data_IF_286755746171
#
_entry.id   IF_286755746171
#
_cell.length_a   1.000
_cell.length_b   1.000
_cell.length_c   1.000
_cell.angle_alpha   90.00
_cell.angle_beta   90.00
_cell.angle_gamma   90.00
#
_symmetry.space_group_name_H-M   'P 1'
#
loop_
_entity.id
_entity.type
_entity.pdbx_description
1 polymer ?
#
# COMPACT_ATOMS: atom_id res chain seq x y z
N UNK A 1 8.68 6.39 17.24
CA UNK A 1 8.63 7.05 16.21
C UNK A 1 8.05 7.56 14.94
N UNK A 2 6.60 7.99 14.32
CA UNK A 2 6.21 7.32 13.10
C UNK A 2 6.68 8.07 12.26
N UNK A 3 6.41 7.69 10.78
CA UNK A 3 6.75 8.60 9.97
C UNK A 3 5.49 8.80 8.97
N UNK A 4 5.58 10.13 8.98
CA UNK A 4 3.39 10.37 7.85
C UNK A 4 4.08 11.31 7.43
N UNK A 5 4.17 11.47 6.07
CA UNK A 5 4.74 12.48 4.90
C UNK A 5 3.68 13.07 3.77
N UNK A 6 3.43 13.55 3.65
CA UNK A 6 2.21 14.17 2.08
C UNK A 6 1.11 13.11 2.06
N UNK A 7 0.19 13.16 3.34
CA UNK A 7 -0.78 12.59 3.41
C UNK A 7 -0.85 11.16 3.36
N UNK A 8 0.33 10.87 3.71
CA UNK A 8 0.24 9.07 3.98
C UNK A 8 0.31 8.44 2.61
N UNK A 9 -0.33 9.08 1.54
CA UNK A 9 -0.54 8.35 -0.14
C UNK A 9 1.13 7.21 -0.06
N UNK A 10 1.98 7.63 0.31
CA UNK A 10 3.63 7.03 -0.24
C UNK A 10 4.35 6.73 1.37
N UNK A 11 4.15 7.35 2.52
CA UNK A 11 4.66 6.72 3.58
C UNK A 11 3.63 7.49 4.76
N UNK A 12 2.95 6.51 5.10
CA UNK A 12 2.60 6.53 6.21
C UNK A 12 2.15 5.43 6.99
N UNK A 13 1.59 5.96 8.13
CA UNK A 13 1.13 4.35 9.33
C UNK A 13 -0.18 3.61 8.49
N UNK A 14 -0.38 2.67 9.57
CA UNK A 14 -1.36 1.71 9.52
C UNK A 14 -2.36 1.30 10.34
N UNK A 15 -3.26 2.51 10.70
CA UNK A 15 -4.15 2.84 11.50
C UNK A 15 -5.21 1.81 11.67
N UNK A 16 -5.61 1.13 10.63
CA UNK A 16 -6.58 -0.23 10.79
C UNK A 16 -6.30 -1.40 11.51
N UNK A 17 -4.75 -1.72 11.29
CA UNK A 17 -4.18 -3.06 11.65
C UNK A 17 -3.66 -2.85 13.11
N UNK A 18 -3.49 -3.81 13.78
CA UNK A 18 -2.63 -3.67 15.30
C UNK A 18 -1.35 -3.82 15.05
N UNK A 19 -0.50 -4.50 13.97
CA UNK A 19 0.60 -4.81 13.92
C UNK A 19 1.03 -3.47 12.86
N UNK A 20 1.87 -2.68 13.73
CA UNK A 20 2.57 -1.85 12.38
C UNK A 20 4.12 -2.26 11.33
N UNK A 21 3.88 -1.49 10.40
CA UNK A 21 5.34 -1.30 9.49
C UNK A 21 6.05 -0.58 10.93
N UNK A 22 7.19 -1.64 11.15
CA UNK A 22 8.36 -1.19 11.69
C UNK A 22 9.96 -0.93 10.87
N UNK A 23 10.62 -0.50 11.15
CA UNK A 23 12.19 -0.19 10.27
C UNK A 23 12.93 0.28 11.84
N UNK A 24 14.11 -0.32 11.85
CA UNK A 24 15.34 -0.39 12.48
C UNK A 24 16.46 1.43 11.33
N UNK A 25 15.63 2.58 12.59
CA UNK A 25 16.01 3.84 11.09
C UNK A 25 16.99 4.84 12.30
N UNK A 26 17.97 5.53 11.82
CA UNK A 26 18.21 6.74 12.08
C UNK A 26 17.55 7.54 11.36
N UNK A 27 16.86 8.64 11.87
CA UNK A 27 16.31 9.68 11.28
C UNK A 27 16.78 10.98 12.14
N UNK A 28 17.55 12.01 11.16
CA UNK A 28 17.63 13.45 11.55
C UNK A 28 16.44 14.33 10.68
N UNK A 29 16.00 15.37 12.04
CA UNK A 29 15.02 16.20 11.95
C UNK A 29 15.73 17.46 12.05
N UNK A 30 15.29 18.01 10.95
CA UNK A 30 15.10 19.87 11.48
C UNK A 30 14.33 20.43 11.03
N UNK A 31 13.77 21.66 11.92
CA UNK A 31 12.72 22.53 11.81
C UNK A 31 13.45 23.57 11.78
N UNK A 32 13.52 24.83 11.23
CA UNK A 32 13.53 26.51 11.38
C UNK A 32 12.85 27.21 10.28
N UNK A 33 12.02 28.17 11.08
CA UNK A 33 11.13 29.11 10.32
C UNK A 33 10.30 28.82 9.35
N UNK A 34 9.44 27.52 9.17
CA UNK A 34 8.59 26.84 8.29
C UNK A 34 9.47 26.29 7.49
N UNK A 35 10.81 25.75 7.45
CA UNK A 35 11.47 24.76 6.74
C UNK A 35 11.50 23.50 7.56
N UNK A 36 11.10 22.41 7.31
CA UNK A 36 11.38 21.37 7.45
C UNK A 36 12.62 20.62 6.68
N UNK A 37 12.81 19.43 6.99
CA UNK A 37 14.20 18.84 6.11
C UNK A 37 14.25 17.31 7.17
N UNK A 38 13.77 16.25 6.73
CA UNK A 38 14.20 14.71 7.66
C UNK A 38 14.68 14.35 6.93
N UNK A 39 16.08 13.49 7.33
CA UNK A 39 16.69 12.45 6.32
C UNK A 39 16.87 11.50 7.03
N UNK A 40 16.54 10.12 6.94
CA UNK A 40 16.33 8.93 7.10
C UNK A 40 16.94 7.65 6.38
N UNK A 41 18.00 7.20 7.67
CA UNK A 41 18.33 6.24 6.61
C UNK A 41 17.77 4.57 7.79
N UNK A 42 17.01 3.60 6.97
CA UNK A 42 17.25 2.19 8.05
C UNK A 42 17.97 1.39 7.20
N UNK A 43 17.76 0.06 8.07
CA UNK A 43 18.38 -1.10 7.60
C UNK A 43 17.75 -1.82 8.44
N UNK A 44 17.13 -3.29 7.43
CA UNK A 44 16.59 -4.19 7.97
C UNK A 44 17.21 -5.75 7.93
N UNK A 45 18.02 -5.73 9.13
CA UNK A 45 18.89 -6.97 9.58
C UNK A 45 17.37 -8.53 10.10
N UNK A 46 17.47 -9.40 9.34
CA UNK A 46 16.77 -10.37 9.45
C UNK A 46 17.50 -11.78 9.89
N UNK A 47 18.29 -11.68 10.21
CA UNK A 47 19.18 -12.72 11.38
C UNK A 47 19.70 -12.25 12.22
N UNK A 48 19.95 -12.43 13.54
CA UNK A 48 20.30 -12.12 14.81
C UNK A 48 21.62 -12.93 14.88
N UNK A 49 22.22 -13.76 14.20
CA UNK A 49 23.15 -14.89 14.45
C UNK A 49 24.24 -14.04 13.80
N UNK A 50 25.33 -14.16 15.18
CA UNK A 50 26.93 -13.94 14.79
C UNK A 50 27.52 -13.97 13.63
N UNK A 51 28.15 -13.26 12.71
CA UNK A 51 28.77 -13.97 11.65
C UNK A 51 27.88 -13.51 10.28
N UNK A 52 27.06 -13.40 10.40
CA UNK A 52 25.94 -13.65 9.09
C UNK A 52 26.23 -12.06 8.48
N UNK A 53 26.69 -11.97 7.64
CA UNK A 53 26.79 -10.70 7.03
C UNK A 53 26.19 -10.65 5.84
N UNK A 54 25.74 -11.62 5.57
CA UNK A 54 25.01 -11.68 4.01
C UNK A 54 23.38 -11.09 4.05
N UNK A 55 23.45 -10.84 2.72
CA UNK A 55 21.92 -10.13 2.41
C UNK A 55 20.84 -11.41 2.20
N UNK A 56 21.49 -12.82 2.01
CA UNK A 56 20.20 -13.39 1.77
C UNK A 56 19.23 -13.89 2.90
N UNK A 57 18.20 -14.34 2.43
CA UNK A 57 16.90 -14.39 4.04
C UNK A 57 15.91 -14.98 2.70
N UNK A 58 14.98 -16.17 3.53
CA UNK A 58 14.05 -16.39 2.98
C UNK A 58 12.68 -16.26 4.24
N UNK A 59 11.87 -15.47 3.76
CA UNK A 59 11.12 -15.06 4.83
C UNK A 59 10.40 -15.96 6.00
N UNK A 60 10.24 -15.94 7.12
CA UNK A 60 9.68 -16.60 8.08
C UNK A 60 8.27 -17.19 7.68
N UNK A 61 7.56 -16.78 7.79
CA UNK A 61 5.92 -16.52 7.26
C UNK A 61 6.01 -17.77 6.33
N UNK A 62 6.33 -18.59 6.00
CA UNK A 62 6.18 -19.59 5.59
C UNK A 62 5.67 -20.90 6.03
N UNK A 63 4.65 -22.03 5.19
CA UNK A 63 4.14 -22.91 5.13
C UNK A 63 5.14 -24.19 5.52
N UNK A 64 4.96 -24.82 6.79
CA UNK A 64 5.60 -25.84 6.81
C UNK A 64 5.97 -26.78 5.75
N UNK A 65 4.60 -27.39 5.20
CA UNK A 65 4.35 -28.00 4.16
C UNK A 65 3.56 -27.65 3.02
N UNK A 66 3.75 -28.02 1.78
CA UNK A 66 2.99 -27.54 0.80
C UNK A 66 2.63 -28.57 -0.48
N UNK A 67 1.63 -28.36 -0.77
CA UNK A 67 1.49 -29.49 -2.25
C UNK A 67 2.83 -28.88 -3.46
N UNK A 68 3.48 -30.16 -3.96
CA UNK A 68 4.31 -30.39 -4.98
C UNK A 68 3.38 -29.96 -5.95
N UNK A 69 4.32 -30.26 -7.56
CA UNK A 69 3.53 -29.60 -8.81
C UNK A 69 2.55 -31.20 -9.11
N UNK A 70 2.44 -32.14 -8.30
CA UNK A 70 2.05 -33.38 -8.75
C UNK A 70 0.32 -33.37 -7.81
N UNK A 71 0.59 -32.78 -6.78
CA UNK A 71 -0.40 -32.19 -5.43
C UNK A 71 0.07 -32.89 -4.42
N UNK A 72 1.12 -33.75 -4.00
CA UNK A 72 1.76 -34.61 -3.05
C UNK A 72 2.16 -33.73 -1.99
N UNK A 73 1.66 -33.62 -0.70
CA UNK A 73 2.00 -33.13 0.24
C UNK A 73 3.48 -33.24 0.73
N UNK A 74 4.45 -31.94 0.67
CA UNK A 74 5.77 -32.44 1.25
C UNK A 74 6.23 -31.37 2.00
N UNK A 75 7.49 -31.28 2.93
CA UNK A 75 7.98 -30.28 3.54
C UNK A 75 8.61 -29.21 2.48
N UNK A 76 8.75 -27.72 2.93
CA UNK A 76 9.04 -27.00 2.26
C UNK A 76 9.97 -26.73 2.28
N UNK A 77 10.81 -26.71 1.25
CA UNK A 77 12.06 -26.82 1.15
C UNK A 77 12.94 -25.44 1.61
N UNK A 78 13.89 -25.95 2.44
CA UNK A 78 14.75 -24.55 3.18
C UNK A 78 15.32 -23.78 2.06
N UNK A 79 15.60 -22.65 2.32
CA UNK A 79 15.88 -21.40 1.15
C UNK A 79 14.73 -21.23 0.24
N UNK A 80 13.89 -21.63 0.13
CA UNK A 80 12.89 -21.23 -1.02
C UNK A 80 11.42 -20.33 -0.07
N UNK A 81 11.07 -19.36 -0.55
CA UNK A 81 9.90 -18.90 -0.95
C UNK A 81 8.36 -19.80 -1.74
N UNK A 82 7.62 -20.85 -1.31
CA UNK A 82 6.90 -21.62 -2.29
C UNK A 82 6.39 -20.48 -3.11
N UNK A 83 5.98 -21.03 -4.36
CA UNK A 83 4.95 -20.42 -5.23
C UNK A 83 3.89 -21.40 -5.91
N UNK A 84 2.44 -20.87 -5.54
CA UNK A 84 1.35 -21.60 -5.76
C UNK A 84 0.67 -20.73 -6.86
N UNK A 85 -0.71 -21.51 -7.82
CA UNK A 85 -1.04 -20.90 -8.86
C UNK A 85 -2.48 -19.58 -8.05
N UNK A 86 -2.55 -19.73 -6.53
CA UNK A 86 -3.54 -18.48 -6.54
C UNK A 86 -2.56 -17.93 -4.90
N UNK A 87 -1.38 -18.73 -4.48
CA UNK A 87 -0.52 -18.09 -3.21
C UNK A 87 -1.10 -18.76 -2.02
N UNK A 88 -1.95 -19.73 -2.34
CA UNK A 88 -2.83 -20.77 -1.10
C UNK A 88 -2.04 -22.17 -1.10
N UNK A 89 -1.10 -22.27 0.04
CA UNK A 89 -0.90 -23.58 -0.15
C UNK A 89 -1.08 -25.18 -0.27
N UNK A 90 -2.57 -24.57 -0.26
CA UNK A 90 -3.73 -25.91 -0.77
C UNK A 90 -3.98 -26.28 -2.28
N UNK A 91 -2.85 -25.39 -3.28
CA UNK A 91 -2.98 -25.54 -4.37
C UNK A 91 -1.58 -26.07 -5.09
N UNK A 92 -1.81 -27.22 -5.80
CA UNK A 92 -0.40 -27.20 -6.28
C UNK A 92 1.04 -26.08 -6.67
N UNK A 93 2.28 -26.47 -6.12
CA UNK A 93 2.84 -25.65 -6.81
C UNK A 93 3.06 -25.22 -7.78
N UNK A 94 3.53 -23.79 -8.32
CA UNK A 94 3.31 -23.64 -9.85
C UNK A 94 4.37 -22.62 -10.10
N UNK A 95 5.19 -23.08 -11.09
CA UNK A 95 6.39 -21.86 -11.82
C UNK A 95 5.93 -20.49 -12.34
N UNK A 96 4.76 -20.06 -11.89
CA UNK A 96 4.40 -18.70 -12.13
C UNK A 96 3.10 -18.37 -11.63
N UNK A 97 3.27 -19.21 -10.20
CA UNK A 97 2.57 -18.97 -9.15
C UNK A 97 2.76 -17.48 -8.33
N UNK A 98 2.09 -17.17 -7.22
CA UNK A 98 2.08 -16.36 -6.40
C UNK A 98 2.80 -17.35 -4.68
N UNK A 99 3.82 -16.13 -4.28
CA UNK A 99 3.88 -16.73 -3.20
C UNK A 99 3.37 -16.82 -1.99
N UNK A 100 3.16 -17.97 -1.25
CA UNK A 100 2.39 -18.70 -0.57
C UNK A 100 3.06 -18.18 0.98
N UNK A 101 2.51 -18.16 1.59
CA UNK A 101 2.45 -17.43 3.23
C UNK A 101 1.65 -17.94 4.02
N UNK A 102 2.11 -18.31 5.49
CA UNK A 102 1.20 -19.54 6.86
C UNK A 102 0.28 -18.47 6.80
N UNK A 103 0.34 -16.88 7.14
CA UNK A 103 -0.32 -16.04 7.27
C UNK A 103 -0.31 -14.72 6.22
N UNK A 104 -1.25 -14.47 5.04
CA UNK A 104 -1.35 -13.62 4.37
C UNK A 104 -0.74 -12.53 4.71
N UNK A 105 0.07 -11.71 4.32
CA UNK A 105 0.38 -10.09 4.67
C UNK A 105 -0.71 -9.16 4.12
N UNK A 106 -1.14 -8.69 5.77
CA UNK A 106 -2.24 -7.89 5.80
C UNK A 106 -2.01 -6.43 5.06
N UNK A 107 -0.33 -6.04 4.83
CA UNK A 107 0.06 -5.10 4.29
C UNK A 107 0.49 -4.62 2.61
N UNK A 108 0.71 -3.94 1.60
CA UNK A 108 1.91 -3.96 0.83
C UNK A 108 3.26 -4.40 1.29
N UNK A 109 3.29 -3.64 2.91
CA UNK A 109 4.48 -3.90 3.39
C UNK A 109 4.93 -5.17 4.00
N UNK A 110 4.15 -5.81 4.51
CA UNK A 110 4.06 -6.76 5.52
C UNK A 110 4.84 -7.94 4.95
N UNK A 111 5.22 -8.08 3.89
CA UNK A 111 5.79 -9.46 3.43
C UNK A 111 7.74 -8.58 2.55
N UNK A 112 7.75 -7.57 3.04
CA UNK A 112 9.34 -7.26 2.34
C UNK A 112 10.41 -7.59 2.85
N UNK A 113 10.95 -8.02 1.58
CA UNK A 113 12.58 -8.65 1.32
C UNK A 113 13.12 -7.10 1.03
N UNK A 114 12.71 -5.59 1.55
CA UNK A 114 13.44 -4.97 1.73
C UNK A 114 14.58 -4.83 2.45
N UNK A 115 15.85 -4.38 2.71
CA UNK A 115 17.09 -4.50 2.72
C UNK A 115 17.70 -3.16 3.62
N UNK A 116 17.20 -2.11 3.08
CA UNK A 116 17.46 -0.98 3.49
C UNK A 116 16.32 -0.15 2.74
N UNK A 117 16.17 1.17 3.25
CA UNK A 117 15.66 2.22 2.45
C UNK A 117 16.30 3.70 3.31
N UNK A 118 15.94 4.46 2.05
CA UNK A 118 16.94 5.97 2.69
C UNK A 118 15.69 6.92 2.10
N UNK A 119 15.20 8.16 2.99
CA UNK A 119 14.14 8.85 2.61
C UNK A 119 14.74 10.89 2.99
N UNK A 120 14.66 11.63 2.27
CA UNK A 120 14.19 12.85 2.41
C UNK A 120 13.77 13.69 2.64
N UNK A 121 12.59 14.16 3.11
CA UNK A 121 11.48 14.62 3.12
C UNK A 121 12.18 16.15 3.32
N UNK A 122 11.75 17.27 2.88
CA UNK A 122 11.64 18.88 2.72
C UNK A 122 10.36 19.47 2.64
N UNK A 123 9.90 20.17 3.44
CA UNK A 123 8.66 20.71 3.37
C UNK A 123 9.07 22.36 3.53
N UNK A 124 8.25 23.29 2.90
CA UNK A 124 8.60 24.81 3.31
C UNK A 124 6.85 25.34 3.42
N UNK A 125 6.76 26.21 4.27
CA UNK A 125 5.35 26.86 4.46
C UNK A 125 5.61 28.29 4.13
N UNK A 126 5.11 28.72 3.05
CA UNK A 126 4.81 30.52 3.11
C UNK A 126 3.14 30.60 3.09
N UNK A 127 2.85 31.00 4.52
CA UNK A 127 1.85 31.55 4.40
C UNK A 127 1.18 30.66 4.32
N UNK A 128 -0.07 30.59 3.78
CA UNK A 128 -1.43 29.46 3.19
C UNK A 128 -0.73 28.28 2.75
N UNK A 129 0.16 28.45 1.79
CA UNK A 129 0.84 27.56 0.95
C UNK A 129 2.60 26.35 1.88
N UNK A 130 1.69 25.26 1.47
CA UNK A 130 2.75 24.25 1.84
C UNK A 130 3.45 23.71 0.67
N UNK A 131 4.24 23.80 0.74
CA UNK A 131 4.72 22.91 -0.71
C UNK A 131 5.90 21.42 0.09
N UNK A 132 6.05 20.46 -0.49
CA UNK A 132 6.81 19.56 -0.10
C UNK A 132 7.41 18.78 -0.96
N UNK A 133 8.51 18.13 -0.64
CA UNK A 133 9.30 17.13 -1.58
C UNK A 133 9.25 15.87 -0.85
N UNK A 134 9.62 14.67 -1.48
CA UNK A 134 9.54 13.38 -0.92
C UNK A 134 10.85 12.91 -2.08
N UNK A 135 11.47 11.86 -1.32
CA UNK A 135 12.84 11.27 -1.81
C UNK A 135 12.60 9.97 -0.96
N UNK A 136 12.35 8.72 -1.60
CA UNK A 136 13.25 7.51 -0.39
C UNK A 136 13.63 7.05 -1.95
N UNK A 137 14.58 6.22 -1.41
CA UNK A 137 14.99 4.85 -1.88
C UNK A 137 14.62 3.39 -1.54
N UNK A 138 14.35 2.48 -1.86
CA UNK A 138 14.11 1.50 -1.78
C UNK A 138 15.09 0.34 -2.21
N UNK A 139 15.80 -0.21 -1.60
CA UNK A 139 16.32 -1.43 -1.82
C UNK A 139 16.09 -3.16 -1.19
N UNK A 140 15.96 -3.84 -2.61
CA UNK A 140 15.22 -5.26 -2.07
C UNK A 140 16.20 -6.21 -2.51
N UNK A 141 16.60 -7.27 -1.36
CA UNK A 141 17.28 -8.52 -1.90
C UNK A 141 17.30 -8.85 -3.47
N UNK A 142 17.92 -9.25 -4.31
CA UNK A 142 18.00 -10.17 -5.42
C UNK A 142 17.48 -12.06 -4.89
N UNK A 143 16.56 -12.26 -5.81
CA UNK A 143 15.81 -13.81 -6.12
C UNK A 143 16.27 -14.68 -7.55
N UNK A 144 16.42 -15.76 -7.05
CA UNK A 144 16.20 -16.31 -8.23
C UNK A 144 14.54 -17.16 -8.38
N UNK A 145 14.21 -17.62 -9.27
CA UNK A 145 13.17 -18.70 -9.43
C UNK A 145 14.04 -20.14 -9.36
N UNK A 146 13.60 -20.58 -8.40
CA UNK A 146 14.24 -22.28 -8.28
C UNK A 146 13.03 -23.30 -8.08
N UNK A 147 13.38 -24.57 -8.03
CA UNK A 147 12.58 -25.47 -8.05
C UNK A 147 13.15 -26.80 -7.23
N UNK A 148 12.71 -27.86 -6.23
CA UNK A 148 13.41 -28.59 -5.63
C UNK A 148 12.39 -30.30 -5.86
N UNK A 149 12.95 -31.00 -6.06
CA UNK A 149 12.09 -32.00 -6.72
C UNK A 149 12.75 -33.02 -7.69
N UNK A 150 12.14 -33.76 -8.64
CA UNK A 150 12.10 -34.35 -9.57
C UNK A 150 10.93 -34.68 -10.30
N UNK A 151 11.11 -34.71 -11.93
CA UNK A 151 9.57 -34.82 -12.74
C UNK A 151 9.01 -36.41 -12.10
N UNK A 152 9.49 -37.49 -11.71
CA UNK A 152 8.79 -38.87 -10.93
C UNK A 152 8.30 -38.28 -9.89
N UNK A 153 8.38 -37.54 -8.92
CA UNK A 153 8.08 -37.29 -7.63
C UNK A 153 7.56 -35.82 -7.19
N UNK A 154 7.48 -34.87 -8.52
CA UNK A 154 7.21 -33.43 -8.44
C UNK A 154 7.89 -32.08 -7.86
N UNK A 155 7.50 -31.11 -8.50
CA UNK A 155 8.40 -30.16 -8.32
C UNK A 155 7.66 -28.95 -7.12
N UNK A 156 8.58 -28.83 -5.90
CA UNK A 156 8.07 -27.24 -5.67
C UNK A 156 8.64 -26.22 -5.78
N UNK A 157 8.32 -25.42 -6.92
CA UNK A 157 9.06 -23.73 -7.17
C UNK A 157 8.96 -22.93 -6.54
N UNK A 158 9.73 -22.02 -6.24
CA UNK A 158 9.88 -21.15 -5.59
C UNK A 158 10.82 -19.69 -5.86
N UNK A 159 10.97 -18.63 -5.19
CA UNK A 159 11.68 -17.32 -5.22
C UNK A 159 13.15 -18.11 -4.29
N UNK A 160 14.21 -18.58 -4.24
CA UNK A 160 15.18 -19.05 -3.54
C UNK A 160 16.06 -17.25 -3.33
N UNK A 161 16.16 -17.07 -1.90
CA UNK A 161 17.15 -16.11 -1.62
C UNK A 161 18.22 -16.25 -0.91
N UNK A 162 18.63 -17.41 -0.93
CA UNK A 162 19.97 -17.54 -0.48
C UNK A 162 20.65 -18.96 -1.21
N UNK A 163 21.97 -19.30 -1.32
CA UNK A 163 23.01 -20.32 -1.92
C UNK A 163 21.80 -22.11 -1.52
N UNK A 164 21.82 -22.28 -2.81
CA UNK A 164 20.99 -24.00 -2.43
C UNK A 164 22.73 -24.95 -2.73
N UNK A 165 24.12 -24.27 -2.56
CA UNK A 165 25.44 -24.85 -2.14
C UNK A 165 26.91 -25.02 -2.96
N UNK A 166 27.49 -25.21 -3.21
CA UNK A 166 28.88 -24.81 -3.97
C UNK A 166 28.63 -24.53 -5.29
N UNK A 167 27.85 -25.00 -5.77
CA UNK A 167 27.18 -24.85 -7.17
C UNK A 167 26.48 -24.18 -7.54
N UNK A 168 26.09 -23.40 -7.08
CA UNK A 168 24.63 -22.11 -7.41
C UNK A 168 25.61 -20.83 -7.46
N UNK A 169 25.92 -20.23 -8.77
CA UNK A 169 26.35 -19.07 -9.27
C UNK A 169 25.62 -17.84 -8.74
N UNK A 170 24.44 -18.28 -8.48
CA UNK A 170 23.53 -17.03 -8.56
C UNK A 170 24.05 -15.98 -7.32
N UNK A 171 24.50 -14.47 -8.07
CA UNK A 171 24.43 -13.25 -7.19
C UNK A 171 23.18 -12.99 -6.20
N UNK A 172 23.12 -13.35 -4.78
CA UNK A 172 22.25 -12.90 -3.86
C UNK A 172 22.82 -11.96 -2.78
N UNK A 173 23.81 -11.73 -3.11
CA UNK A 173 24.55 -9.92 -2.26
C UNK A 173 23.69 -8.75 -3.19
N UNK A 174 23.32 -9.35 -4.11
CA UNK A 174 23.40 -7.94 -4.96
C UNK A 174 21.63 -7.06 -4.33
N UNK A 175 21.41 -5.94 -5.07
CA UNK A 175 20.33 -5.52 -4.36
C UNK A 175 19.72 -4.90 -5.66
N UNK A 176 18.27 -5.07 -5.81
CA UNK A 176 17.06 -4.31 -6.99
C UNK A 176 16.74 -2.99 -6.29
N UNK A 177 17.36 -1.74 -7.01
CA UNK A 177 16.72 -0.61 -6.26
C UNK A 177 15.61 0.37 -7.01
N UNK A 178 14.81 0.76 -6.07
CA UNK A 178 13.53 1.55 -6.37
C UNK A 178 13.65 2.67 -6.44
N UNK A 179 13.49 3.89 -6.79
CA UNK A 179 13.29 5.73 -6.79
C UNK A 179 12.01 6.19 -6.15
N UNK A 180 11.32 6.60 -5.36
CA UNK A 180 10.27 7.25 -5.43
C UNK A 180 10.37 8.79 -5.08
N UNK A 181 9.66 9.16 -6.16
CA UNK A 181 10.34 10.71 -5.67
C UNK A 181 8.93 11.81 -6.05
N UNK A 182 8.71 13.03 -5.81
CA UNK A 182 7.71 13.98 -6.33
C UNK A 182 7.31 15.07 -5.25
N UNK A 183 6.43 15.68 -5.16
CA UNK A 183 5.97 17.18 -4.97
C UNK A 183 5.08 17.17 -4.65
N UNK A 184 4.17 17.63 -3.26
CA UNK A 184 3.17 17.97 -3.05
C UNK A 184 2.85 19.68 -2.72
N UNK A 185 2.08 20.40 -2.91
CA UNK A 185 1.66 21.29 -2.78
C UNK A 185 0.00 21.25 -1.60
N UNK A 186 -0.20 22.06 -0.87
CA UNK A 186 -1.69 22.06 0.02
C UNK A 186 -1.99 23.91 -0.48
N UNK A 187 -2.82 24.08 -0.77
CA UNK A 187 -2.69 25.82 -0.27
C UNK A 187 -4.35 25.98 0.59
N UNK A 188 -4.72 26.53 1.45
CA UNK A 188 -5.71 27.19 1.51
C UNK A 188 -6.29 28.41 1.24
N UNK A 189 -7.43 28.60 1.19
CA UNK A 189 -7.74 30.01 0.21
C UNK A 189 -9.31 30.29 1.25
N UNK A 190 -9.22 31.58 1.73
CA UNK A 190 -10.78 32.37 2.70
C UNK A 190 -10.38 31.65 4.19
N UNK A 191 -11.29 31.74 4.52
CA UNK A 191 -11.90 31.65 5.89
C UNK A 191 -13.21 31.08 6.32
N UNK A 192 -13.34 29.85 6.64
CA UNK A 192 -14.69 28.81 7.36
C UNK A 192 -15.62 29.99 7.79
N UNK A 193 -15.60 31.25 8.24
CA UNK A 193 -16.29 32.00 9.07
C UNK A 193 -16.94 32.98 8.02
N UNK A 194 -16.44 32.74 6.73
CA UNK A 194 -17.15 34.01 5.62
C UNK A 194 -17.39 33.37 4.47
N UNK A 195 -16.99 33.73 3.27
CA UNK A 195 -17.53 32.65 2.07
C UNK A 195 -17.36 31.26 1.76
N UNK A 196 -16.36 30.94 2.73
CA UNK A 196 -15.88 29.58 3.05
C UNK A 196 -14.46 29.27 3.28
N UNK A 197 -13.94 27.95 3.49
CA UNK A 197 -12.52 28.11 3.04
C UNK A 197 -12.86 26.56 1.70
N UNK A 198 -11.49 27.03 0.74
CA UNK A 198 -11.11 26.08 -0.08
C UNK A 198 -9.94 25.03 0.06
N UNK A 199 -9.60 24.42 0.53
CA UNK A 199 -8.16 23.63 0.68
C UNK A 199 -8.20 23.13 -0.50
N UNK A 200 -7.03 23.18 -1.54
CA UNK A 200 -6.77 22.70 -2.61
C UNK A 200 -5.56 21.84 -2.15
N UNK A 201 -5.55 20.80 -2.71
CA UNK A 201 -4.25 19.57 -2.41
C UNK A 201 -4.20 18.95 -4.07
N UNK A 202 -2.78 18.81 -4.54
CA UNK A 202 -2.01 18.44 -5.70
C UNK A 202 -0.93 17.77 -5.54
N UNK A 203 -0.64 16.62 -6.01
CA UNK A 203 0.48 16.00 -5.90
C UNK A 203 0.63 15.11 -7.56
N UNK A 204 2.26 15.04 -7.40
CA UNK A 204 2.71 13.91 -8.30
C UNK A 204 4.07 13.39 -7.99
N UNK A 205 3.82 12.15 -8.31
CA UNK A 205 5.17 11.20 -7.64
C UNK A 205 5.69 10.30 -8.71
N UNK A 206 6.61 9.80 -9.14
CA UNK A 206 7.37 9.53 -10.13
C UNK A 206 7.80 8.16 -9.60
N UNK A 207 8.01 6.70 -10.11
CA UNK A 207 8.85 5.77 -9.92
C UNK A 207 9.79 5.26 -10.61
N UNK A 208 11.39 5.11 -10.52
CA UNK A 208 11.98 4.74 -11.55
C UNK A 208 12.93 3.41 -10.84
N UNK A 209 14.11 2.84 -11.90
CA UNK A 209 14.88 1.54 -11.10
C UNK A 209 13.99 0.79 -11.38
N UNK A 210 14.57 -0.63 -10.49
CA UNK A 210 13.50 -1.91 -10.70
C UNK A 210 12.68 -1.86 -9.53
N UNK A 211 11.64 -2.64 -10.27
CA UNK A 211 10.69 -3.47 -8.92
C UNK A 211 11.28 -4.41 -8.10
N UNK A 212 10.91 -4.61 -6.88
CA UNK A 212 11.56 -5.71 -6.31
C UNK A 212 11.28 -6.89 -7.32
N UNK A 213 10.58 -7.50 -8.11
CA UNK A 213 10.76 -8.92 -8.99
C UNK A 213 11.88 -8.30 -10.03
N UNK A 214 12.59 -7.01 -10.28
CA UNK A 214 13.88 -6.96 -11.27
C UNK A 214 13.80 -6.57 -12.09
N UNK A 215 12.15 -6.27 -12.35
CA UNK A 215 11.71 -5.40 -13.74
C UNK A 215 12.15 -3.98 -14.13
N UNK A 216 13.13 -3.83 -14.68
CA UNK A 216 13.01 -2.45 -14.88
C UNK A 216 11.49 -1.58 -15.38
N UNK A 217 11.50 -0.27 -14.60
CA UNK A 217 10.15 0.31 -14.16
C UNK A 217 10.51 1.50 -15.37
N UNK A 218 9.59 1.98 -16.12
CA UNK A 218 9.05 2.79 -17.02
C UNK A 218 7.58 3.86 -16.67
N UNK A 219 8.01 5.00 -16.72
CA UNK A 219 7.11 5.46 -16.69
C UNK A 219 5.78 5.51 -15.77
N UNK A 220 6.33 5.08 -14.42
CA UNK A 220 5.34 4.68 -13.03
C UNK A 220 5.22 5.71 -12.59
N UNK A 221 4.25 6.33 -12.21
CA UNK A 221 3.43 7.44 -11.82
C UNK A 221 2.27 7.49 -10.91
N UNK A 222 2.10 8.46 -9.97
CA UNK A 222 1.06 8.99 -9.37
C UNK A 222 0.50 10.03 -8.97
N UNK A 223 -0.54 10.46 -9.09
CA UNK A 223 -0.88 11.97 -8.93
C UNK A 223 -2.28 11.79 -8.51
N UNK A 224 -2.49 12.84 -7.41
CA UNK A 224 -3.95 13.73 -7.14
C UNK A 224 -4.14 14.79 -6.93
N UNK A 225 -5.01 15.07 -7.18
CA UNK A 225 -6.15 16.33 -6.99
C UNK A 225 -7.32 16.55 -6.15
N UNK A 226 -7.50 17.89 -5.22
CA UNK A 226 -8.84 17.68 -4.49
C UNK A 226 -8.75 19.05 -4.25
N UNK A 227 -10.08 19.08 -4.11
CA UNK A 227 -10.42 20.66 -3.45
C UNK A 227 -11.69 20.54 -2.27
N UNK A 228 -11.41 20.87 -1.18
CA UNK A 228 -12.35 21.06 -0.25
C UNK A 228 -12.81 22.03 0.40
N UNK A 229 -13.89 21.90 0.28
CA UNK A 229 -14.81 23.43 0.26
C UNK A 229 -15.78 23.02 1.70
N UNK A 230 -14.90 23.82 2.51
CA UNK A 230 -15.51 24.04 4.10
C UNK A 230 -16.34 25.33 4.28
N UNK A 231 -17.66 25.29 4.79
CA UNK A 231 -18.62 26.42 5.39
C UNK A 231 -19.28 26.01 6.36
N UNK A 232 -19.03 26.44 7.81
CA UNK A 232 -19.69 25.79 8.76
C UNK A 232 -19.62 24.71 9.32
N UNK A 233 -20.35 23.77 9.39
CA UNK A 233 -20.11 22.29 9.69
C UNK A 233 -19.73 21.31 8.81
N UNK A 234 -20.00 22.01 7.24
CA UNK A 234 -20.22 21.29 6.34
C UNK A 234 -18.91 21.17 5.34
N UNK A 235 -18.33 20.34 4.80
CA UNK A 235 -16.92 19.83 4.16
C UNK A 235 -17.53 19.10 3.37
N UNK A 236 -17.42 19.58 1.79
CA UNK A 236 -17.44 18.68 0.35
C UNK A 236 -16.22 18.81 -0.54
N UNK A 237 -15.85 17.60 -0.46
CA UNK A 237 -14.10 17.41 -0.97
C UNK A 237 -14.47 16.16 -2.38
N UNK A 238 -14.85 17.26 -3.90
CA UNK A 238 -14.07 16.13 -5.30
C UNK A 238 -12.93 15.78 -4.84
N UNK A 239 -12.52 14.99 -5.41
CA UNK A 239 -11.04 14.69 -5.78
C UNK A 239 -11.01 13.30 -6.85
N UNK A 240 -9.31 13.49 -7.69
CA UNK A 240 -9.20 12.24 -8.41
C UNK A 240 -7.72 11.84 -8.10
N UNK A 241 -7.78 10.87 -8.00
CA UNK A 241 -6.34 9.76 -7.92
C UNK A 241 -6.16 9.35 -9.00
N UNK A 242 -4.86 8.61 -9.54
CA UNK A 242 -4.54 7.77 -10.48
C UNK A 242 -2.95 7.23 -10.10
N UNK A 243 -2.72 6.03 -10.48
CA UNK A 243 -1.79 5.22 -10.23
C UNK A 243 -1.67 4.60 -11.53
N UNK A 244 -0.42 4.53 -11.80
CA UNK A 244 0.10 3.75 -13.56
C UNK A 244 0.00 2.81 -13.30
N UNK A 245 -0.30 1.97 -14.36
CA UNK A 245 0.15 0.68 -14.44
C UNK A 245 0.50 -0.10 -15.74
N UNK A 246 0.30 -1.30 -15.67
CA UNK A 246 1.13 -2.26 -16.55
C UNK A 246 0.04 -2.23 -18.06
N UNK A 247 0.44 -1.65 -19.18
CA UNK A 247 -0.32 -1.58 -20.21
C UNK A 247 -0.05 -3.01 -20.77
N UNK A 248 -1.30 -3.90 -21.27
CA UNK A 248 -1.04 -5.25 -22.01
C UNK A 248 -0.68 -5.16 -23.63
N UNK A 249 -0.62 -3.83 -24.05
CA UNK A 249 -0.31 -3.33 -25.27
C UNK A 249 1.10 -2.84 -25.25
N UNK A 250 1.65 -2.74 -24.34
CA UNK A 250 3.04 -2.61 -24.29
C UNK A 250 3.75 -3.45 -23.45
N UNK A 251 5.49 -4.28 -23.67
CA UNK A 251 5.89 -4.57 -22.82
C UNK A 251 6.85 -4.12 -21.63
N UNK A 252 6.00 -3.18 -21.11
CA UNK A 252 6.91 -2.29 -20.23
C UNK A 252 6.37 -2.29 -18.29
N UNK A 253 7.03 -2.19 -17.15
CA UNK A 253 6.56 -1.97 -16.38
C UNK A 253 6.07 -0.66 -15.71
N UNK A 254 5.11 -0.64 -16.01
CA UNK A 254 4.84 1.13 -15.90
C UNK A 254 3.78 1.49 -14.40
N UNK A 255 3.50 0.30 -13.65
CA UNK A 255 3.00 0.40 -12.35
C UNK A 255 3.56 0.90 -11.86
N UNK A 256 3.17 1.79 -10.86
CA UNK A 256 3.18 2.37 -9.45
C UNK A 256 2.96 1.93 -8.07
N UNK A 257 3.57 1.86 -7.47
CA UNK A 257 3.42 0.68 -6.42
C UNK A 257 3.78 1.77 -4.86
N UNK A 258 2.37 1.81 -4.39
CA UNK A 258 2.60 3.39 -3.06
C UNK A 258 2.88 2.12 -2.10
N UNK A 259 4.22 1.11 -1.43
CA UNK A 259 4.18 0.04 -0.53
C UNK A 259 3.95 0.71 0.73
N UNK A 260 4.20 1.95 1.24
CA UNK A 260 4.30 2.43 2.46
C UNK A 260 3.47 3.12 3.05
N UNK A 261 2.34 3.29 1.94
CA UNK A 261 0.99 4.08 2.16
C UNK A 261 0.08 3.87 3.13
N UNK A 262 -1.16 4.62 2.97
CA UNK A 262 -2.20 4.31 4.00
C UNK A 262 -3.61 3.98 3.07
N UNK A 263 -3.46 2.94 2.01
CA UNK A 263 -4.38 3.04 0.88
C UNK A 263 -5.96 2.82 1.72
N UNK A 264 -6.25 2.74 2.16
CA UNK A 264 -8.02 2.66 2.90
C UNK A 264 -8.13 3.97 3.08
N UNK A 265 -7.57 5.35 3.33
CA UNK A 265 -7.74 6.43 3.40
C UNK A 265 -8.27 7.53 2.17
N UNK A 266 -7.74 6.69 1.02
CA UNK A 266 -7.73 7.58 -0.13
C UNK A 266 -8.11 6.11 -1.58
N UNK A 267 -8.26 5.17 -1.42
CA UNK A 267 -8.81 4.37 -2.50
C UNK A 267 -9.88 3.19 -1.57
N UNK A 268 -10.77 3.34 -0.77
CA UNK A 268 -11.50 3.04 -0.54
C UNK A 268 -11.59 2.08 0.54
N UNK A 269 -12.69 2.29 2.15
CA UNK A 269 -11.96 1.79 3.04
C UNK A 269 -12.31 0.15 3.13
N UNK A 270 -12.69 -0.58 1.66
CA UNK A 270 -12.93 -2.02 1.78
C UNK A 270 -11.23 -2.37 1.44
N UNK A 271 -10.73 -1.65 1.47
CA UNK A 271 -9.06 -2.21 0.99
C UNK A 271 -8.72 -2.87 0.03
N UNK A 272 -9.94 -2.74 -1.29
CA UNK A 272 -9.45 -3.77 -2.60
C UNK A 272 -8.08 -3.59 -3.10
N UNK A 273 -7.71 -2.53 -3.10
CA UNK A 273 -6.58 -1.99 -4.01
C UNK A 273 -5.18 -2.05 -2.43
N UNK A 274 -4.34 -2.19 -3.02
CA UNK A 274 -2.61 -1.94 -2.19
C UNK A 274 -2.79 -2.22 -1.08
N UNK A 275 -3.97 -3.04 -0.48
CA UNK A 275 -3.56 -3.65 1.35
C UNK A 275 -3.88 -5.25 0.82
N UNK A 276 -2.00 -5.57 1.21
CA UNK A 276 -2.49 -7.20 1.03
C UNK A 276 -2.63 -7.89 0.34
N UNK A 277 -3.44 -7.12 -1.31
CA UNK A 277 -3.34 -7.61 -2.53
C UNK A 277 -2.34 -6.95 -3.56
N UNK A 278 -1.63 -6.13 -3.49
CA UNK A 278 -0.87 -4.91 -4.07
C UNK A 278 -1.70 -3.92 -4.94
N UNK A 279 -0.70 -3.62 -5.91
CA UNK A 279 -1.27 -3.29 -6.84
C UNK A 279 -1.94 -3.81 -8.40
N UNK A 280 -3.00 -3.23 -8.61
CA UNK A 280 -3.60 -3.92 -9.78
C UNK A 280 -2.52 -4.04 -11.00
N UNK A 281 -2.40 -4.67 -12.03
CA UNK A 281 -1.49 -4.93 -13.09
C UNK A 281 -1.71 -3.69 -13.94
N UNK A 282 -3.40 -3.05 -14.19
CA UNK A 282 -3.03 -2.05 -14.91
C UNK A 282 -3.70 -0.70 -13.93
N UNK A 283 -3.46 -0.85 -12.79
CA UNK A 283 -3.31 0.73 -12.34
C UNK A 283 -4.70 0.82 -11.90
N UNK A 284 -4.76 2.25 -11.40
CA UNK A 284 -6.18 2.76 -10.92
C UNK A 284 -6.52 4.30 -10.83
N UNK A 285 -7.51 4.69 -11.74
CA UNK A 285 -8.22 6.00 -11.45
C UNK A 285 -9.32 5.82 -10.34
N UNK A 286 -9.10 6.66 -9.80
CA UNK A 286 -10.25 7.05 -8.51
C UNK A 286 -10.58 8.29 -8.67
N UNK A 287 -11.66 8.93 -9.18
CA UNK A 287 -12.82 10.16 -9.01
C UNK A 287 -13.31 9.28 -7.53
N UNK A 288 -13.34 10.57 -6.83
CA UNK A 288 -14.29 10.01 -5.55
C UNK A 288 -15.17 11.89 -5.18
N UNK A 289 -16.08 11.48 -4.31
CA UNK A 289 -16.41 12.75 -3.67
C UNK A 289 -16.68 12.84 -2.34
N UNK A 290 -16.32 13.36 -1.45
CA UNK A 290 -16.46 13.23 0.30
C UNK A 290 -17.45 13.97 0.79
N UNK A 291 -18.43 13.82 1.27
CA UNK A 291 -19.18 14.71 2.54
C UNK A 291 -18.81 14.55 3.90
N UNK A 292 -18.91 15.55 4.48
CA UNK A 292 -18.68 15.20 6.01
C UNK A 292 -19.21 16.31 7.28
N UNK A 293 -19.96 16.29 7.71
CA UNK A 293 -20.44 16.98 8.58
C UNK A 293 -19.50 17.03 10.23
N UNK A 294 -19.36 17.84 10.70
CA UNK A 294 -18.68 18.23 11.94
C UNK A 294 -19.26 18.78 12.68
N UNK A 295 -20.27 18.27 13.64
CA UNK A 295 -20.85 18.48 15.03
C UNK A 295 -19.79 19.03 16.07
N UNK A 296 -20.70 19.24 17.47
CA UNK A 296 -19.90 19.59 18.53
C UNK A 296 -19.63 18.05 19.57
N UNK A 297 -20.82 17.69 19.29
CA UNK A 297 -20.95 16.32 20.06
C UNK A 297 -20.68 14.83 19.35
N UNK A 298 -20.97 14.98 17.82
CA UNK A 298 -20.83 13.65 16.79
C UNK A 298 -20.37 14.32 15.45
N UNK A 299 -19.86 13.57 14.54
CA UNK A 299 -19.28 13.68 13.19
C UNK A 299 -19.79 13.00 12.25
N UNK A 300 -20.25 12.88 10.85
CA UNK A 300 -20.57 12.31 10.24
C UNK A 300 -19.60 12.86 8.52
N UNK A 301 -19.42 10.95 8.15
CA UNK A 301 -18.81 11.43 6.52
C UNK A 301 -19.27 10.31 5.60
N UNK A 302 -19.23 10.69 4.56
CA UNK A 302 -19.81 9.60 3.62
C UNK A 302 -18.78 9.81 2.54
N UNK A 303 -18.06 9.06 1.88
CA UNK A 303 -17.63 8.90 0.65
C UNK A 303 -17.75 8.40 -0.63
N UNK A 304 -17.65 8.66 -1.41
CA UNK A 304 -18.05 8.03 -2.76
C UNK A 304 -16.74 7.72 -3.52
N UNK A 305 -16.53 6.45 -4.11
CA UNK A 305 -15.40 6.22 -4.79
C UNK A 305 -15.87 5.16 -6.24
N UNK A 306 -15.39 5.93 -7.09
CA UNK A 306 -15.64 5.08 -8.70
C UNK A 306 -14.49 4.77 -8.96
N UNK A 307 -13.95 3.08 -9.16
CA UNK A 307 -12.81 3.06 -9.37
C UNK A 307 -12.39 2.48 -10.86
N UNK A 308 -11.59 2.92 -11.31
CA UNK A 308 -11.04 2.04 -12.88
C UNK A 308 -9.88 1.77 -13.11
N UNK A 309 -9.65 1.22 -13.90
CA UNK A 309 -8.14 0.46 -14.72
C UNK A 309 -7.73 1.76 -15.32
N UNK A 310 -6.23 2.19 -14.86
CA UNK A 310 -5.32 3.12 -15.80
C UNK A 310 -5.04 2.90 -17.17
N UNK A 311 -4.80 1.64 -17.20
CA UNK A 311 -4.10 1.34 -18.58
C UNK A 311 -5.17 -0.35 -18.99
N UNK A 312 -5.17 -0.88 -19.97
CA UNK A 312 -5.99 -1.80 -20.50
C UNK A 312 -5.01 -3.11 -20.45
N UNK A 313 -6.13 -4.02 -19.89
CA UNK A 313 -5.80 -5.71 -19.36
C UNK A 313 -6.55 -6.34 -20.34
N UNK A 314 -5.67 -7.11 -20.67
CA UNK A 314 -6.39 -8.20 -22.04
C UNK A 314 -6.80 -9.54 -21.16
N UNK A 315 -7.83 -10.44 -21.68
CA UNK A 315 -8.44 -11.80 -20.98
C UNK A 315 -7.20 -12.77 -21.61
N UNK A 316 -7.67 -14.01 -21.51
CA UNK A 316 -7.13 -14.94 -22.08
C UNK A 316 -7.31 -15.54 -23.70
N UNK A 317 -8.28 -14.70 -24.15
CA UNK A 317 -8.72 -14.74 -25.77
C UNK A 317 -7.80 -13.63 -26.26
N UNK A 318 -7.25 -12.69 -25.25
CA UNK A 318 -7.23 -11.59 -26.05
C UNK A 318 -7.97 -10.36 -26.22
N UNK A 319 -8.94 -10.00 -25.88
CA UNK A 319 -9.69 -9.54 -25.99
C UNK A 319 -9.34 -8.48 -24.63
N UNK A 320 -10.20 -7.12 -24.44
CA UNK A 320 -9.73 -6.15 -23.99
C UNK A 320 -10.61 -5.92 -22.81
N UNK A 321 -10.32 -5.89 -21.28
CA UNK A 321 -11.42 -6.55 -19.89
C UNK A 321 -11.95 -4.29 -20.05
N UNK A 322 -13.22 -4.05 -19.96
CA UNK A 322 -13.52 -3.57 -19.30
C UNK A 322 -13.00 -2.68 -18.05
N UNK A 323 -12.82 -1.08 -18.27
CA UNK A 323 -12.10 -0.54 -17.35
C UNK A 323 -12.92 -0.36 -16.04
N UNK A 324 -13.75 0.02 -16.05
CA UNK A 324 -15.11 0.04 -14.89
C UNK A 324 -15.01 -0.78 -13.80
N UNK A 325 -14.59 -0.86 -12.70
CA UNK A 325 -14.20 -1.89 -11.98
C UNK A 325 -14.94 -1.93 -10.98
N UNK A 326 -15.70 -0.37 -10.24
CA UNK A 326 -16.69 -0.91 -9.32
C UNK A 326 -17.16 0.53 -8.31
N UNK A 327 -17.55 0.70 -7.74
CA UNK A 327 -17.79 1.85 -7.41
C UNK A 327 -18.13 1.26 -5.39
N UNK A 328 -17.88 2.25 -4.70
CA UNK A 328 -17.38 2.16 -3.24
C UNK A 328 -18.38 3.17 -2.12
N UNK A 329 -18.81 3.10 -1.47
CA UNK A 329 -19.39 3.75 -0.64
C UNK A 329 -19.34 3.54 1.29
N UNK A 330 -18.51 4.93 1.80
CA UNK A 330 -18.05 4.86 3.21
C UNK A 330 -18.70 5.49 3.82
N UNK A 331 -18.89 4.89 4.90
CA UNK A 331 -20.06 5.59 6.07
C UNK A 331 -18.93 5.61 7.31
N UNK A 332 -18.79 7.12 7.83
CA UNK A 332 -17.66 6.95 9.71
C UNK A 332 -19.20 7.77 10.12
N UNK A 333 -19.23 7.19 11.71
CA UNK A 333 -19.85 8.06 12.77
C UNK A 333 -19.19 8.03 13.52
N UNK A 334 -18.59 9.15 14.61
CA UNK A 334 -17.88 9.74 15.62
C UNK A 334 -18.45 10.49 16.26
N UNK A 335 -18.70 9.52 17.82
CA UNK A 335 -19.74 10.02 18.64
C UNK A 335 -18.54 10.46 20.10
N UNK A 336 -18.63 11.77 20.28
CA UNK A 336 -17.62 12.10 21.84
C UNK A 336 -18.71 11.94 22.77
N UNK A 337 -18.56 10.76 23.54
CA UNK A 337 -19.20 10.58 24.66
C UNK A 337 -19.20 11.27 25.81
N UNK A 338 -17.86 11.59 25.85
CA UNK A 338 -17.00 12.76 27.15
C UNK A 338 -15.51 13.02 26.49
N UNK A 339 -14.94 14.36 27.41
CA UNK A 339 -13.76 14.90 26.62
C UNK A 339 -12.43 13.62 26.66
N UNK A 340 -12.84 12.58 27.17
CA UNK A 340 -11.56 10.88 27.24
C UNK A 340 -12.07 10.05 25.89
N UNK A 341 -13.43 10.18 26.34
CA UNK A 341 -14.18 8.62 25.33
C UNK A 341 -14.71 9.31 24.14
N UNK A 342 -14.62 8.51 22.89
CA UNK A 342 -15.07 8.62 21.67
C UNK A 342 -15.15 7.01 20.90
N UNK A 343 -16.81 6.97 20.48
CA UNK A 343 -16.98 6.34 19.71
C UNK A 343 -17.06 5.90 18.42
N UNK A 344 -16.17 5.25 17.63
CA UNK A 344 -16.32 5.57 15.79
C UNK A 344 -16.87 4.16 15.59
N UNK A 345 -18.34 4.33 14.47
CA UNK A 345 -18.76 3.26 13.83
C UNK A 345 -18.31 3.43 12.60
N UNK A 346 -17.87 2.34 11.42
CA UNK A 346 -17.35 2.33 10.27
C UNK A 346 -18.50 1.50 9.84
N UNK A 347 -18.42 2.10 8.18
CA UNK A 347 -19.34 0.65 7.06
C UNK A 347 -19.14 1.03 6.02
N UNK A 348 -18.37 -0.09 5.50
CA UNK A 348 -18.18 0.37 4.27
C UNK A 348 -18.96 -0.93 3.12
N UNK A 349 -19.13 -0.39 1.79
CA UNK A 349 -19.41 -1.69 0.80
C UNK A 349 -19.02 -1.28 -0.49
N UNK A 350 -18.71 -2.14 -1.00
CA UNK A 350 -18.17 -2.46 -2.43
C UNK A 350 -19.13 -3.03 -3.23
N UNK A 351 -19.61 -2.59 -4.52
CA UNK A 351 -20.24 -2.71 -5.70
C UNK A 351 -19.43 -2.66 -6.71
N UNK A 352 -18.87 -4.31 -7.10
CA UNK A 352 -17.37 -4.11 -7.80
C UNK A 352 -18.63 -4.68 -8.85
N UNK A 353 -17.71 -4.62 -10.30
CA UNK A 353 -18.07 -4.92 -11.55
C UNK A 353 -17.93 -6.38 -11.72
N UNK A 354 -17.53 -6.98 -12.98
CA UNK A 354 -16.72 -8.55 -13.26
C UNK A 354 -15.41 -7.81 -13.65
N UNK A 355 -15.10 -6.86 -14.14
CA UNK A 355 -14.08 -6.92 -14.21
C UNK A 355 -12.71 -6.90 -13.34
N UNK A 356 -13.19 -6.38 -12.03
CA UNK A 356 -12.51 -6.46 -10.88
C UNK A 356 -12.14 -7.68 -10.69
N UNK A 357 -12.82 -9.12 -11.01
CA UNK A 357 -12.00 -10.04 -11.40
C UNK A 357 -10.71 -10.13 -11.34
N UNK A 358 -10.17 -9.79 -13.30
CA UNK A 358 -9.43 -9.33 -13.73
C UNK A 358 -7.99 -8.63 -13.18
N UNK A 359 -8.73 -7.44 -12.21
CA UNK A 359 -7.76 -6.59 -11.49
C UNK A 359 -7.13 -7.14 -10.67
N UNK A 360 -8.17 -8.12 -10.39
CA UNK A 360 -7.38 -8.87 -8.51
C UNK A 360 -7.00 -10.27 -8.93
N UNK A 361 -6.47 -10.75 -10.56
CA UNK A 361 -5.92 -11.56 -10.81
C UNK A 361 -6.26 -12.87 -10.47
N UNK A 362 -8.15 -13.07 -10.47
CA UNK A 362 -8.50 -14.00 -10.18
C UNK A 362 -9.71 -14.17 -11.41
N UNK A 363 -9.83 -14.22 -12.40
CA UNK A 363 -10.29 -14.32 -13.47
C UNK A 363 -9.40 -14.30 -14.60
N UNK A 364 -9.67 -14.90 -15.79
CA UNK A 364 -8.97 -14.64 -17.05
C UNK A 364 -9.60 -14.86 -18.30
N UNK A 365 -11.09 -15.57 -17.80
CA UNK A 365 -12.15 -15.57 -19.06
C UNK A 365 -13.12 -14.81 -18.46
N UNK A 366 -14.25 -14.76 -19.08
CA UNK A 366 -15.69 -14.05 -18.32
C UNK A 366 -16.54 -14.92 -18.02
N UNK A 367 -16.07 -16.02 -18.22
CA UNK A 367 -17.13 -17.51 -17.21
C UNK A 367 -16.74 -17.04 -16.23
N UNK A 368 -15.06 -17.72 -15.23
CA UNK A 368 -14.52 -17.37 -14.77
C UNK A 368 -14.98 -16.09 -13.57
N UNK A 369 -15.09 -14.76 -14.32
CA UNK A 369 -15.44 -13.61 -13.80
C UNK A 369 -17.37 -13.32 -13.55
N UNK A 370 -17.71 -14.30 -13.93
CA UNK A 370 -19.51 -14.40 -13.61
C UNK A 370 -19.57 -14.90 -11.97
N UNK A 371 -18.59 -16.14 -11.60
CA UNK A 371 -18.30 -16.42 -10.33
C UNK A 371 -18.11 -15.32 -9.15
N UNK A 372 -17.19 -14.16 -9.62
CA UNK A 372 -16.97 -13.40 -8.44
C UNK A 372 -18.15 -12.94 -7.95
N UNK A 373 -18.04 -13.24 -6.02
CA UNK A 373 -18.67 -12.22 -5.65
C UNK A 373 -18.44 -10.35 -5.67
N UNK A 374 -19.27 -10.00 -6.65
CA UNK A 374 -19.48 -8.41 -6.84
C UNK A 374 -19.57 -7.53 -5.76
N UNK A 375 -20.28 -8.15 -4.49
CA UNK A 375 -20.97 -7.50 -3.50
C UNK A 375 -19.88 -7.79 -2.56
N UNK A 376 -19.37 -6.69 -1.85
CA UNK A 376 -18.39 -6.73 -0.02
C UNK A 376 -19.09 -5.88 0.61
N UNK A 377 -19.00 -6.30 2.41
CA UNK A 377 -19.42 -5.02 3.28
C UNK A 377 -18.54 -5.30 4.29
N UNK A 378 -18.05 -4.24 5.20
CA UNK A 378 -17.46 -4.56 6.35
C UNK A 378 -17.88 -3.36 6.87
N UNK A 379 -17.59 -3.64 8.67
CA UNK A 379 -18.29 -2.89 9.54
C UNK A 379 -17.52 -3.01 11.09
N UNK A 380 -17.29 -1.88 11.42
CA UNK A 380 -16.36 -2.07 12.86
C UNK A 380 -17.24 -1.34 13.46
N UNK A 381 -16.69 -1.24 14.95
CA UNK A 381 -16.78 -0.21 15.90
C UNK A 381 -15.38 -0.48 16.52
N UNK A 382 -15.26 0.71 17.33
CA UNK A 382 -14.12 1.46 17.67
C UNK A 382 -14.64 2.17 19.23
N UNK A 383 -13.99 1.95 20.18
CA UNK A 383 -14.42 2.66 21.18
C UNK A 383 -12.57 2.85 22.04
N UNK A 384 -12.70 4.73 21.86
CA UNK A 384 -11.56 5.42 21.79
C UNK A 384 -11.07 6.08 23.43
N UNK A 385 -10.49 5.20 24.59
CA UNK A 385 -10.20 5.91 25.99
C UNK A 385 -8.95 6.47 25.49
N UNK A 386 -8.72 7.54 25.93
CA UNK A 386 -7.72 8.59 26.36
C UNK A 386 -7.69 9.78 26.90
N UNK A 387 -7.87 9.15 28.11
CA UNK A 387 -7.92 10.01 29.55
C UNK A 387 -6.29 10.71 29.71
N UNK A 388 -6.51 12.22 29.78
CA UNK A 388 -5.26 13.20 30.19
C UNK A 388 -5.27 13.48 31.95
N UNK A 389 -4.54 13.21 32.53
CA UNK A 389 -3.75 12.22 33.67
C UNK A 389 -3.42 14.17 34.51
N UNK A 390 -2.81 14.54 33.83
CA UNK A 390 -2.14 15.62 33.68
C UNK A 390 -2.02 17.01 34.15
N UNK A 391 -3.14 17.21 33.37
CA UNK A 391 -4.25 18.65 33.42
C UNK A 391 -4.38 19.69 34.62
N UNK A 392 -2.94 20.30 35.02
CA UNK A 392 -2.79 21.22 35.65
C UNK A 392 -2.95 22.65 35.14
N UNK A 393 -3.91 23.42 34.77
CA UNK A 393 -4.34 25.13 34.49
C UNK A 393 -2.66 25.38 34.30
N UNK A 394 -2.03 25.28 32.97
CA UNK A 394 -0.75 26.31 32.53
C UNK A 394 -1.26 27.20 32.64
N UNK A 395 -1.62 28.35 33.46
CA UNK A 395 -1.36 30.10 32.79
C UNK A 395 -0.03 29.79 31.54
N UNK A 396 -0.35 30.34 30.64
CA UNK A 396 0.06 30.93 29.68
C UNK A 396 1.15 31.85 30.15
N UNK A 397 2.58 31.42 30.48
CA UNK A 397 3.74 31.84 30.48
C UNK A 397 3.86 32.39 28.76
N UNK A 398 3.93 33.45 28.14
CA UNK A 398 4.18 33.59 27.12
C UNK A 398 6.08 33.49 26.81
N UNK A 399 6.29 32.77 26.24
CA UNK A 399 7.91 32.58 25.55
C UNK A 399 7.91 33.12 23.86
#
# INVERSE_FOLDING_TARGET
>A
QELMYDDVRLLGNLDWLQQARRHDMALLKTIHKGFQMDIGFAYNQNSDAFGITNTAYVPANIPLFIKNSLGVLVPTPAGILPLSGTGNASINSSKTGTPVWTNPPNTNGGNQDYKSFTSVYISRKFGQIKVSGLFFNDNFGKYRLDSVGSASAGYVYGRRFISAGPGDVFDYSGLRRRYTYGLMINHSIGNSSAFGKIALQAAYYAQSGKSRDGVKMKHAFHYTASATYQKGKISITPGYDVLSGNDALTSEDEKFDPLYGTPHRHWGYMDYFYTGTGSPAGGLNNPYLKFKYTGTTASFGIDFHNFFLNRDIKKADGSLVRRQLGNELDFIFNYNMNKFATIELGYATMLASKSMSFAKGQATTDDAAEGYRKRGSWFYAMLRIAPDFFYSNNAIVKL
#
